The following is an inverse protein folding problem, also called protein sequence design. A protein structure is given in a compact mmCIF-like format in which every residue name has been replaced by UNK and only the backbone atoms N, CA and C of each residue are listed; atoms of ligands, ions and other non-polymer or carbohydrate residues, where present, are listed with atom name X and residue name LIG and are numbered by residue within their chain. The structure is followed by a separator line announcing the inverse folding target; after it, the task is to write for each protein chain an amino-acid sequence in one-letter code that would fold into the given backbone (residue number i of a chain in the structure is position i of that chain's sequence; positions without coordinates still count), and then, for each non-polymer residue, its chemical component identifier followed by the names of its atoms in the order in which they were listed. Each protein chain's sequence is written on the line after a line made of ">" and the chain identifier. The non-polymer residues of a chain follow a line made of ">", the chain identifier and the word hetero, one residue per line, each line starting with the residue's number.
data_IF_468435450135
#
_entry.id   IF_468435450135
#
_cell.length_a   1.000
_cell.length_b   1.000
_cell.length_c   1.000
_cell.angle_alpha   90.00
_cell.angle_beta   90.00
_cell.angle_gamma   90.00
#
_symmetry.space_group_name_H-M   'P 1'
#
loop_
_entity.id
_entity.type
_entity.pdbx_description
1 polymer ?
#
# COMPACT_ATOMS: atom_id res chain seq x y z
N UNK A 1 -1.45 7.28 -5.29
CA UNK A 1 -3.17 7.72 -4.94
C UNK A 1 -2.96 9.34 -4.60
N UNK A 2 -4.01 10.23 -4.93
CA UNK A 2 -3.86 11.42 -4.97
C UNK A 2 -5.01 11.59 -3.95
N UNK A 3 -4.28 12.17 -2.91
CA UNK A 3 -5.25 12.25 -1.84
C UNK A 3 -6.19 14.06 -1.52
N UNK A 4 -7.17 14.42 -1.54
CA UNK A 4 -8.07 15.06 -1.10
C UNK A 4 -8.24 15.40 0.17
N UNK A 5 -8.43 16.14 1.28
CA UNK A 5 -8.40 15.96 2.78
C UNK A 5 -10.11 16.68 2.50
N UNK A 6 -10.87 15.89 3.27
CA UNK A 6 -12.17 16.46 3.09
C UNK A 6 -12.53 16.13 5.04
N UNK A 7 -13.56 16.69 5.58
CA UNK A 7 -14.38 16.84 7.12
C UNK A 7 -13.95 15.88 7.24
N UNK A 8 -13.69 15.31 8.82
CA UNK A 8 -13.60 14.18 9.25
C UNK A 8 -15.21 14.29 10.56
N UNK A 9 -16.11 13.15 9.91
CA UNK A 9 -16.80 12.98 11.19
C UNK A 9 -15.99 12.21 12.32
N UNK A 10 -16.16 12.73 13.78
CA UNK A 10 -15.39 12.62 14.63
C UNK A 10 -15.76 10.93 14.96
N UNK A 11 -16.96 10.21 14.53
CA UNK A 11 -17.91 8.83 14.84
C UNK A 11 -17.24 7.81 14.06
N UNK A 12 -16.95 7.95 12.19
CA UNK A 12 -16.51 7.34 11.37
C UNK A 12 -15.88 6.32 11.80
N UNK A 13 -16.79 4.87 11.89
CA UNK A 13 -15.53 3.77 12.02
C UNK A 13 -14.57 3.75 11.42
N UNK A 14 -13.43 3.29 11.89
CA UNK A 14 -12.03 3.34 11.65
C UNK A 14 -11.16 2.03 10.93
N UNK A 15 -10.52 2.24 9.73
CA UNK A 15 -9.75 0.39 9.42
C UNK A 15 -8.27 0.62 10.03
N UNK A 16 -7.68 -0.52 10.57
CA UNK A 16 -6.84 -0.57 10.56
C UNK A 16 -5.91 -0.96 9.35
N UNK A 17 -6.37 -1.62 8.39
CA UNK A 17 -6.18 -2.49 7.37
C UNK A 17 -7.03 -2.45 6.09
N UNK A 18 -6.11 -2.45 4.73
CA UNK A 18 -6.51 -2.40 3.65
C UNK A 18 -5.92 -3.71 2.94
N UNK A 19 -6.42 -5.01 3.40
CA UNK A 19 -6.24 -6.36 2.68
C UNK A 19 -7.30 -7.12 2.12
N UNK A 20 -6.34 -8.03 1.67
CA UNK A 20 -7.26 -8.92 0.75
C UNK A 20 -6.40 -10.50 1.12
N UNK A 21 -7.28 -11.91 1.11
CA UNK A 21 -6.21 -12.53 1.06
C UNK A 21 -7.35 -13.90 -0.27
N UNK A 22 -6.36 -14.20 -1.27
CA UNK A 22 -7.10 -15.37 -2.11
C UNK A 22 -6.29 -16.40 -2.40
N UNK A 23 -7.24 -17.30 -2.27
CA UNK A 23 -6.65 -18.73 -2.95
C UNK A 23 -6.26 -19.34 -3.82
N UNK A 24 -4.89 -19.27 -4.63
CA UNK A 24 -4.20 -19.90 -5.91
C UNK A 24 -5.63 -21.29 -6.17
N UNK A 25 -5.39 -21.31 -7.17
CA UNK A 25 -6.40 -21.74 -8.36
C UNK A 25 -5.90 -23.42 -8.67
N UNK A 26 -4.43 -23.10 -9.72
CA UNK A 26 -3.27 -23.61 -9.29
C UNK A 26 -2.17 -22.73 -8.75
N UNK A 27 -1.51 -23.02 -7.36
CA UNK A 27 -0.48 -22.84 -7.27
C UNK A 27 1.11 -22.37 -8.53
N UNK A 28 1.22 -23.38 -9.24
CA UNK A 28 2.11 -23.34 -10.56
C UNK A 28 2.20 -22.27 -11.16
N UNK A 29 1.08 -21.19 -11.10
CA UNK A 29 0.98 -20.02 -11.70
C UNK A 29 1.83 -19.18 -11.32
N UNK A 30 2.02 -19.11 -9.82
CA UNK A 30 2.49 -18.28 -8.89
C UNK A 30 4.62 -18.77 -8.90
N UNK A 31 4.82 -17.33 -8.47
CA UNK A 31 6.38 -17.49 -8.18
C UNK A 31 6.85 -16.24 -7.11
N UNK A 32 7.37 -17.35 -6.39
CA UNK A 32 8.25 -16.27 -4.93
C UNK A 32 8.84 -15.04 -5.04
N UNK A 33 9.24 -15.28 -6.55
CA UNK A 33 10.06 -14.34 -7.19
C UNK A 33 9.42 -12.86 -7.13
N UNK A 34 9.25 -11.73 -6.83
CA UNK A 34 8.35 -10.39 -7.43
C UNK A 34 9.90 -9.84 -8.28
N UNK A 35 9.40 -9.07 -9.30
CA UNK A 35 10.50 -8.44 -10.31
C UNK A 35 11.03 -7.47 -9.75
N UNK A 36 12.01 -7.08 -10.51
CA UNK A 36 13.01 -6.28 -9.33
C UNK A 36 13.49 -6.40 -8.24
N UNK A 37 12.89 -7.56 -7.17
CA UNK A 37 13.01 -6.90 -5.63
C UNK A 37 13.35 -8.58 -5.57
N UNK A 38 13.06 -9.75 -6.30
CA UNK A 38 13.63 -10.99 -5.88
C UNK A 38 12.74 -11.58 -4.79
N UNK A 39 13.22 -12.71 -4.09
CA UNK A 39 12.86 -13.28 -2.92
C UNK A 39 12.57 -12.55 -1.70
N UNK A 40 11.78 -12.46 -1.07
CA UNK A 40 11.30 -11.60 0.71
C UNK A 40 11.43 -12.52 1.33
N UNK A 41 12.52 -12.22 2.74
CA UNK A 41 12.61 -13.25 3.14
C UNK A 41 12.21 -12.79 4.28
N UNK A 42 12.34 -11.61 4.61
CA UNK A 42 11.61 -11.33 6.38
C UNK A 42 11.30 -10.20 6.33
N UNK A 43 10.12 -9.87 7.61
CA UNK A 43 9.44 -8.54 7.86
C UNK A 43 10.16 -7.77 8.88
N UNK A 44 10.24 -6.32 8.65
CA UNK A 44 10.90 -5.47 9.06
C UNK A 44 9.90 -4.44 9.89
N UNK A 45 10.19 -3.62 11.03
CA UNK A 45 9.36 -2.82 11.21
C UNK A 45 9.74 -1.72 10.55
N UNK A 46 8.63 -0.51 9.92
CA UNK A 46 8.93 0.63 9.40
C UNK A 46 9.60 1.78 10.03
N UNK A 47 10.77 2.61 9.56
CA UNK A 47 11.26 3.88 10.03
C UNK A 47 10.97 5.00 9.12
N UNK A 48 11.02 6.49 10.16
CA UNK A 48 10.83 7.48 9.51
C UNK A 48 12.69 7.24 8.14
N UNK A 49 12.54 7.71 6.94
CA UNK A 49 13.14 7.62 6.26
C UNK A 49 13.62 6.14 5.86
N UNK A 50 13.09 5.46 5.87
CA UNK A 50 13.18 4.07 5.37
C UNK A 50 13.40 4.11 3.82
N UNK A 51 14.27 3.49 3.29
CA UNK A 51 14.19 3.45 1.43
C UNK A 51 13.47 2.85 0.86
N UNK A 52 12.01 2.36 0.38
CA UNK A 52 10.93 1.01 0.48
C UNK A 52 11.20 1.28 -1.36
N UNK A 53 10.98 0.08 -1.73
CA UNK A 53 10.45 -0.07 -2.94
C UNK A 53 9.45 -1.19 -3.46
N UNK A 54 8.68 -1.02 -4.27
CA UNK A 54 7.77 -2.02 -4.74
C UNK A 54 7.56 -2.33 -6.41
N UNK A 55 7.46 -3.38 -6.98
CA UNK A 55 6.65 -3.66 -8.19
C UNK A 55 5.30 -3.60 -8.11
N UNK A 56 4.93 -2.66 -8.86
CA UNK A 56 3.34 -2.45 -9.46
C UNK A 56 2.57 -2.69 -11.14
N UNK A 57 1.87 -3.07 -10.87
CA UNK A 57 1.45 -3.65 -13.00
C UNK A 57 1.22 -1.78 -13.65
N UNK A 58 0.75 -0.60 -12.86
CA UNK A 58 0.63 0.06 -13.51
C UNK A 58 2.50 1.13 -13.65
N UNK A 59 3.00 1.26 -12.42
CA UNK A 59 3.97 1.73 -12.42
C UNK A 59 5.32 0.95 -12.28
N UNK A 60 5.26 -0.43 -12.41
CA UNK A 60 6.64 -1.09 -12.35
C UNK A 60 7.04 -0.88 -11.73
N UNK A 61 8.33 -0.74 -11.58
CA UNK A 61 9.33 -0.77 -10.03
C UNK A 61 9.44 0.33 -9.68
N UNK A 62 9.32 1.13 -8.70
CA UNK A 62 9.50 2.46 -7.97
C UNK A 62 10.18 2.14 -6.53
N UNK A 63 10.81 3.00 -6.06
CA UNK A 63 11.22 3.24 -4.78
C UNK A 63 10.61 4.83 -4.44
N UNK A 64 10.87 4.80 -3.19
CA UNK A 64 10.82 6.26 -1.91
C UNK A 64 10.76 5.88 -0.86
N UNK A 65 11.42 7.27 0.37
CA UNK A 65 11.64 7.07 1.38
C UNK A 65 10.45 7.14 2.50
N UNK A 66 9.65 6.74 3.35
CA UNK A 66 8.80 6.71 4.25
C UNK A 66 9.35 8.53 4.91
N UNK A 67 8.06 8.80 4.42
CA UNK A 67 7.87 10.40 5.62
C UNK A 67 6.80 10.33 6.51
N UNK A 68 5.91 9.14 7.02
CA UNK A 68 5.28 9.19 8.37
C UNK A 68 4.69 7.80 8.54
N UNK A 69 4.96 7.49 9.75
CA UNK A 69 4.40 6.26 10.67
C UNK A 69 2.96 6.76 11.57
N UNK A 70 2.50 5.98 11.47
CA UNK A 70 1.25 6.06 12.44
C UNK A 70 0.03 6.96 11.74
N UNK A 71 -0.06 7.01 10.65
CA UNK A 71 -0.86 8.33 9.71
C UNK A 71 -2.33 7.99 9.72
N UNK A 72 -3.52 8.80 9.85
CA UNK A 72 -4.80 8.81 9.70
C UNK A 72 -4.87 9.34 8.11
N UNK A 73 -5.74 8.24 7.28
CA UNK A 73 -6.01 8.70 6.32
C UNK A 73 -7.41 8.65 5.57
N UNK A 74 -8.09 9.20 5.27
CA UNK A 74 -9.82 9.19 4.55
C UNK A 74 -9.20 9.11 3.19
N UNK A 75 -9.92 7.65 2.86
CA UNK A 75 -9.67 7.52 1.46
C UNK A 75 -11.39 7.80 0.82
N UNK A 76 -11.66 8.85 -0.62
CA UNK A 76 -12.45 8.15 -0.79
C UNK A 76 -12.64 7.57 -1.83
N UNK A 77 -13.56 6.85 -2.10
CA UNK A 77 -13.91 5.87 -3.20
C UNK A 77 -15.36 6.00 -3.52
N UNK A 78 -16.07 5.91 -4.93
CA UNK A 78 -16.74 5.89 -5.44
C UNK A 78 -17.35 4.31 -5.32
N UNK A 79 -18.91 3.99 -5.08
CA UNK A 79 -19.00 2.52 -5.15
C UNK A 79 -20.26 2.59 -6.36
N UNK A 80 -20.80 1.41 -6.38
CA UNK A 80 -21.18 0.82 -7.87
C UNK A 80 -22.82 1.96 -8.04
N UNK A 81 -23.27 1.96 -7.09
CA UNK A 81 -24.60 2.90 -6.86
C UNK A 81 -23.85 4.82 -7.01
N UNK A 82 -23.00 4.82 -7.92
CA UNK A 82 -22.60 6.57 -7.74
C UNK A 82 -22.88 7.14 -6.71
N UNK A 83 -22.42 6.27 -5.57
CA UNK A 83 -22.77 7.53 -4.37
C UNK A 83 -20.79 7.24 -3.86
N UNK A 84 -20.62 8.61 -3.57
CA UNK A 84 -19.03 8.66 -3.42
C UNK A 84 -19.05 8.36 -1.55
N UNK A 85 -18.27 7.47 -1.32
CA UNK A 85 -18.09 7.33 -0.06
C UNK A 85 -16.92 7.52 0.75
N UNK A 86 -16.56 7.47 2.09
CA UNK A 86 -14.89 7.77 3.02
C UNK A 86 -15.22 6.79 3.96
N UNK A 87 -13.55 6.36 3.63
CA UNK A 87 -13.37 5.08 4.51
C UNK A 87 -12.18 6.09 4.79
N UNK A 88 -12.07 5.71 6.70
CA UNK A 88 -10.85 6.20 7.67
C UNK A 88 -9.83 4.94 8.39
N UNK A 89 -8.62 5.04 7.63
CA UNK A 89 -7.73 4.05 7.84
C UNK A 89 -6.65 4.84 8.95
N UNK A 90 -6.22 3.75 9.99
CA UNK A 90 -5.63 4.76 10.95
C UNK A 90 -4.04 3.62 11.43
N UNK A 91 -3.15 3.97 11.77
CA UNK A 91 -1.82 3.49 11.70
C UNK A 91 -0.67 2.89 10.83
N UNK A 92 -1.20 3.81 9.46
CA UNK A 92 -1.24 3.82 8.15
C UNK A 92 0.42 4.19 8.11
N UNK A 93 1.52 3.78 7.33
CA UNK A 93 2.56 4.36 6.47
C UNK A 93 2.61 4.69 5.55
N UNK A 94 3.33 6.34 5.60
CA UNK A 94 3.09 6.81 4.50
C UNK A 94 4.24 7.13 3.49
N UNK A 95 4.70 6.84 2.09
CA UNK A 95 5.64 7.49 1.58
C UNK A 95 5.92 8.22 0.91
N UNK A 96 6.86 8.63 0.16
CA UNK A 96 6.46 9.72 -0.70
C UNK A 96 5.89 9.28 -2.20
N UNK A 97 5.75 9.89 -3.30
CA UNK A 97 4.68 8.84 -4.63
C UNK A 97 5.92 8.48 -5.18
N UNK A 98 5.18 6.98 -5.19
CA UNK A 98 5.81 5.89 -6.05
C UNK A 98 4.42 5.04 -6.53
N UNK A 99 3.39 5.48 -6.35
CA UNK A 99 2.06 4.66 -6.74
C UNK A 99 0.77 4.90 -7.74
N UNK A 100 0.64 4.80 -8.58
CA UNK A 100 -0.73 5.15 -9.31
C UNK A 100 -1.81 4.26 -9.28
N UNK A 101 -2.69 4.77 -9.97
CA UNK A 101 -3.87 3.70 -10.08
C UNK A 101 -3.59 2.39 -10.47
N UNK A 102 -3.76 1.30 -10.00
CA UNK A 102 -3.45 -0.37 -10.64
C UNK A 102 -2.52 -1.13 -9.87
N UNK A 103 -1.90 -0.23 -9.07
CA UNK A 103 -0.78 -0.70 -8.16
C UNK A 103 -0.93 -1.40 -6.95
N UNK A 104 -2.39 -1.10 -6.65
CA UNK A 104 -2.68 -1.09 -5.15
C UNK A 104 -2.74 -2.70 -4.92
N UNK A 105 -2.35 -3.52 -3.85
CA UNK A 105 -1.81 -4.81 -3.17
C UNK A 105 -0.74 -4.70 -3.49
N UNK A 106 0.01 -4.65 -4.17
CA UNK A 106 1.69 -4.62 -4.76
C UNK A 106 2.61 -5.06 -3.04
N UNK A 107 3.45 -5.68 -2.79
CA UNK A 107 4.23 -5.45 -1.48
C UNK A 107 5.13 -4.72 -2.05
N UNK A 108 5.07 -3.72 -0.46
CA UNK A 108 6.62 -2.73 -0.19
C UNK A 108 7.59 -3.47 0.44
N UNK A 109 8.80 -3.57 0.27
CA UNK A 109 10.18 -4.00 0.43
C UNK A 109 11.31 -3.21 0.83
N UNK A 110 11.87 -3.29 1.96
CA UNK A 110 12.97 -2.32 2.35
C UNK A 110 14.05 -2.60 0.95
N UNK A 111 14.72 -1.97 0.33
CA UNK A 111 15.94 -2.05 -0.15
C UNK A 111 17.21 -2.06 0.38
N UNK A 112 17.34 -1.45 1.62
CA UNK A 112 18.82 -1.59 2.08
C UNK A 112 19.50 -3.21 2.35
N UNK A 113 18.64 -4.31 1.99
CA UNK A 113 18.73 -5.58 1.87
C UNK A 113 19.21 -6.26 0.93
N UNK A 114 19.09 -5.54 -0.19
CA UNK A 114 19.53 -6.12 -1.57
C UNK A 114 20.72 -6.69 -2.06
N UNK A 115 21.52 -7.33 -0.82
CA UNK A 115 21.96 -8.54 -1.70
C UNK A 115 21.87 -9.43 -2.68
#
# INVERSE_FOLDING_TARGET
>A
LLLRAMAVSPNAPTNQADCALARPVDPAMFSEIIRHIGIVKETITPTLGMRVGKYGRTTAYTEANITLLNATVNITYNTSGGRQRVARFVGQVISEAMSEGGDSGSLVVSTADRK
#
